data_IF_433929594333
#
_entry.id   IF_433929594333
#
_cell.length_a   1.000
_cell.length_b   1.000
_cell.length_c   1.000
_cell.angle_alpha   90.00
_cell.angle_beta   90.00
_cell.angle_gamma   90.00
#
_symmetry.space_group_name_H-M   'P 1'
#
loop_
_entity.id
_entity.type
_entity.pdbx_description
1 polymer ?
#
# COMPACT_ATOMS: atom_id res chain seq x y z
N UNK A 1 8.35 7.30 15.96
CA UNK A 1 7.46 6.21 15.61
C UNK A 1 8.50 4.94 15.76
N UNK A 2 9.95 4.93 15.23
CA UNK A 2 10.59 3.41 15.00
C UNK A 2 11.06 3.36 16.73
N UNK A 3 11.58 4.09 17.36
CA UNK A 3 11.87 3.88 18.85
C UNK A 3 10.34 3.45 19.60
N UNK A 4 9.09 3.92 19.39
CA UNK A 4 7.97 3.54 19.90
C UNK A 4 7.71 2.13 19.34
N UNK A 5 7.81 1.76 18.47
CA UNK A 5 7.65 0.30 17.58
C UNK A 5 8.37 -1.00 18.53
N UNK A 6 9.42 -0.18 18.62
CA UNK A 6 10.87 -1.26 19.24
C UNK A 6 10.35 -1.50 21.25
N UNK A 7 9.81 -0.41 21.65
CA UNK A 7 9.36 -0.44 23.06
C UNK A 7 8.47 -1.36 22.78
N UNK A 8 7.27 -1.23 22.22
CA UNK A 8 6.06 -2.08 22.50
C UNK A 8 6.11 -3.51 21.98
N UNK A 9 7.45 -3.88 20.79
CA UNK A 9 8.10 -5.21 20.72
C UNK A 9 8.93 -5.57 21.63
N UNK A 10 9.47 -5.02 22.59
CA UNK A 10 10.67 -5.28 23.53
C UNK A 10 10.44 -6.47 24.02
N UNK A 11 10.95 -7.31 24.37
CA UNK A 11 10.71 -8.56 25.71
C UNK A 11 9.18 -9.65 25.03
N UNK A 12 9.03 -8.91 23.77
CA UNK A 12 8.12 -10.02 22.96
C UNK A 12 8.32 -11.17 22.31
N UNK A 13 7.64 -12.34 22.16
CA UNK A 13 8.40 -13.50 21.34
C UNK A 13 8.28 -12.90 19.76
N UNK A 14 7.52 -11.67 19.88
CA UNK A 14 7.49 -11.20 18.06
C UNK A 14 8.58 -10.52 17.78
N UNK A 15 9.57 -9.81 18.84
CA UNK A 15 10.90 -8.96 18.40
C UNK A 15 11.60 -9.70 17.52
N UNK A 16 12.32 -10.90 17.14
CA UNK A 16 12.77 -11.50 16.85
C UNK A 16 12.39 -11.26 14.91
N UNK A 17 11.13 -11.38 14.94
CA UNK A 17 10.38 -11.05 13.95
C UNK A 17 9.88 -10.03 13.46
N UNK A 18 10.31 -8.81 13.75
CA UNK A 18 10.53 -7.33 13.53
C UNK A 18 11.34 -6.99 12.91
N UNK A 19 11.38 -6.79 11.46
CA UNK A 19 12.38 -5.92 10.71
C UNK A 19 12.56 -4.58 10.33
N UNK A 20 12.83 -3.37 11.25
CA UNK A 20 12.45 -2.08 10.69
C UNK A 20 13.49 -1.20 9.76
N UNK A 21 13.13 -0.96 8.58
CA UNK A 21 13.50 -0.49 7.07
C UNK A 21 13.11 1.15 7.58
N UNK A 22 14.30 1.85 8.05
CA UNK A 22 13.76 3.34 8.11
C UNK A 22 14.49 4.14 6.87
N UNK A 23 13.39 4.38 5.55
CA UNK A 23 13.77 5.45 4.55
C UNK A 23 12.31 5.90 4.05
N UNK A 24 12.95 6.65 2.80
CA UNK A 24 11.61 6.64 1.64
C UNK A 24 11.20 5.51 1.22
N UNK A 25 9.90 4.83 1.68
CA UNK A 25 9.77 3.68 0.45
C UNK A 25 9.53 4.21 -0.57
N UNK A 26 9.06 5.21 -1.02
CA UNK A 26 9.57 5.13 -2.77
C UNK A 26 10.69 4.81 -3.69
N UNK A 27 11.48 5.35 -2.81
CA UNK A 27 13.01 5.33 -3.04
C UNK A 27 13.54 3.68 -2.62
N UNK A 28 13.24 3.89 -1.91
CA UNK A 28 13.79 2.30 -1.12
C UNK A 28 13.64 1.02 -1.77
N UNK A 29 14.54 0.32 -1.84
CA UNK A 29 14.26 -1.40 -2.39
C UNK A 29 13.20 -2.02 -1.67
N UNK A 30 11.82 -2.84 -1.86
CA UNK A 30 10.86 -3.12 -1.22
C UNK A 30 11.62 -5.40 -1.38
N UNK A 31 11.84 -5.50 0.43
CA UNK A 31 11.83 -6.77 0.25
C UNK A 31 10.49 -7.74 0.14
N UNK A 32 10.90 -8.85 -0.45
CA UNK A 32 10.07 -9.81 -0.84
C UNK A 32 8.83 -9.97 0.40
N UNK A 33 7.47 -9.77 0.23
CA UNK A 33 6.36 -9.95 0.85
C UNK A 33 5.35 -10.81 0.22
N UNK A 34 4.62 -11.41 0.99
CA UNK A 34 3.08 -12.10 0.81
C UNK A 34 1.92 -10.62 0.56
N UNK A 35 2.22 -10.31 2.16
CA UNK A 35 1.08 -9.28 1.73
C UNK A 35 1.28 -8.06 2.69
N UNK A 36 0.86 -6.99 2.17
CA UNK A 36 1.27 -5.71 2.03
C UNK A 36 -0.06 -4.67 3.20
N UNK A 37 0.34 -4.01 4.20
CA UNK A 37 -0.70 -3.33 5.04
C UNK A 37 -0.20 -1.70 4.96
N UNK A 38 -0.52 -0.86 4.45
CA UNK A 38 -0.05 0.17 4.82
C UNK A 38 -1.07 1.42 5.35
N UNK A 39 -0.80 2.34 6.08
CA UNK A 39 -1.68 3.49 5.91
C UNK A 39 -1.00 4.88 5.04
N UNK A 40 -1.57 5.10 3.86
CA UNK A 40 -0.71 5.86 3.37
C UNK A 40 -1.31 7.47 2.88
N UNK A 41 -0.08 8.74 3.60
CA UNK A 41 -0.17 9.83 3.26
C UNK A 41 -1.01 10.31 1.99
N UNK A 42 -1.69 11.04 1.38
CA UNK A 42 -2.25 11.22 0.37
C UNK A 42 -0.96 11.55 -1.15
N UNK A 43 0.00 12.21 -0.57
CA UNK A 43 0.75 13.13 -1.34
C UNK A 43 1.46 12.00 -2.09
N UNK A 44 1.76 10.48 -1.21
CA UNK A 44 2.30 9.65 -2.21
C UNK A 44 1.66 8.15 -2.06
N UNK A 45 0.50 8.32 -2.72
CA UNK A 45 -0.52 7.61 -2.75
C UNK A 45 -0.77 6.79 -3.97
N UNK A 46 -0.17 7.57 -4.96
CA UNK A 46 -0.61 7.74 -6.62
C UNK A 46 0.98 6.72 -6.95
N UNK A 47 2.30 7.17 -6.62
CA UNK A 47 3.56 6.69 -6.65
C UNK A 47 3.59 5.07 -5.88
N UNK A 48 3.39 5.20 -4.56
CA UNK A 48 3.40 3.91 -3.66
C UNK A 48 2.15 3.01 -4.85
N UNK A 49 1.24 2.96 -5.10
CA UNK A 49 0.51 2.05 -5.60
C UNK A 49 1.33 1.49 -6.82
N UNK A 50 1.40 2.39 -7.79
CA UNK A 50 2.50 1.80 -9.01
C UNK A 50 3.67 0.97 -8.56
N UNK A 51 4.42 1.26 -7.29
CA UNK A 51 5.60 0.71 -6.90
C UNK A 51 4.95 -0.70 -6.42
N UNK A 52 3.59 -0.78 -6.08
CA UNK A 52 3.19 -1.87 -5.73
C UNK A 52 2.79 -2.96 -6.93
N UNK A 53 2.03 -2.32 -7.49
CA UNK A 53 1.67 -3.12 -9.18
C UNK A 53 3.00 -3.67 -9.73
N UNK A 54 3.81 -2.65 -10.16
CA UNK A 54 5.60 -3.42 -10.44
C UNK A 54 6.66 -3.79 -9.83
N UNK A 55 5.97 -4.05 -8.69
CA UNK A 55 7.05 -4.69 -7.35
C UNK A 55 7.03 -6.32 -8.20
N UNK A 56 8.15 -6.83 -7.85
CA UNK A 56 8.16 -8.38 -8.17
C UNK A 56 9.68 -8.80 -7.27
N UNK A 57 8.78 -10.24 -6.55
CA UNK A 57 7.61 -11.31 -7.23
C UNK A 57 6.34 -10.47 -6.84
N UNK A 58 5.66 -11.27 -7.62
CA UNK A 58 4.01 -10.89 -7.29
C UNK A 58 3.89 -11.19 -5.57
N UNK A 59 3.37 -10.13 -5.11
CA UNK A 59 2.36 -10.21 -3.59
C UNK A 59 0.98 -10.80 -3.86
N UNK A 60 0.21 -11.56 -2.92
CA UNK A 60 -0.96 -12.07 -2.78
C UNK A 60 -2.00 -10.98 -2.38
N UNK A 61 -1.49 -10.12 -1.80
CA UNK A 61 -2.91 -9.03 -1.57
C UNK A 61 -2.03 -7.66 -1.13
N UNK A 62 -2.71 -6.07 -1.03
CA UNK A 62 -2.13 -5.36 -0.19
C UNK A 62 -3.87 -4.88 0.41
N UNK A 63 -3.40 -4.75 1.63
CA UNK A 63 -4.71 -3.52 2.31
C UNK A 63 -4.30 -2.26 2.58
N UNK A 64 -4.20 -1.45 1.85
CA UNK A 64 -4.38 -0.11 1.96
C UNK A 64 -5.69 1.17 2.30
N UNK A 65 -4.88 1.89 3.46
CA UNK A 65 -5.73 2.82 3.70
C UNK A 65 -5.18 4.30 2.61
N UNK A 66 -6.56 4.60 2.18
CA UNK A 66 -6.60 6.23 1.47
C UNK A 66 -7.53 7.07 1.90
N UNK A 67 -7.51 8.28 1.69
CA UNK A 67 -8.38 9.34 1.30
C UNK A 67 -9.51 8.45 0.33
N UNK A 68 -10.61 8.98 1.15
CA UNK A 68 -11.80 8.42 0.33
C UNK A 68 -11.94 8.72 -1.15
N UNK A 69 -12.22 10.02 -1.88
CA UNK A 69 -12.15 10.38 -3.20
C UNK A 69 -10.97 9.62 -4.09
N UNK A 70 -9.86 9.72 -2.99
CA UNK A 70 -8.70 8.42 -3.70
C UNK A 70 -9.29 7.02 -3.99
N UNK A 71 -9.52 6.56 -2.99
CA UNK A 71 -10.05 4.92 -2.89
C UNK A 71 -11.59 4.92 -4.05
N UNK A 72 -12.15 5.52 -4.21
CA UNK A 72 -13.15 5.80 -5.15
C UNK A 72 -12.54 6.04 -6.83
N UNK A 73 -11.56 6.62 -6.78
CA UNK A 73 -10.79 7.05 -7.87
C UNK A 73 -10.29 5.58 -8.69
N UNK A 74 -9.69 4.81 -7.53
CA UNK A 74 -9.19 3.60 -7.43
C UNK A 74 -10.08 2.59 -8.47
N UNK A 75 -11.23 2.58 -8.08
CA UNK A 75 -12.18 1.15 -8.36
C UNK A 75 -13.55 1.88 -9.06
N UNK A 76 -12.95 3.22 -9.88
CA UNK A 76 -14.15 3.93 -10.38
C UNK A 76 -14.35 2.87 -11.90
N UNK A 77 -15.48 2.82 -12.57
CA UNK A 77 -15.88 2.16 -13.93
C UNK A 77 -15.78 3.11 -15.10
N UNK A 78 -15.89 2.63 -16.36
CA UNK A 78 -15.74 3.78 -17.71
C UNK A 78 -17.33 4.10 -17.32
N UNK A 79 -17.59 5.30 -17.11
CA UNK A 79 -18.89 6.41 -17.07
C UNK A 79 -18.82 6.97 -15.89
N UNK A 80 -18.23 6.94 -14.77
CA UNK A 80 -18.22 7.14 -13.43
C UNK A 80 -17.64 8.60 -13.67
N UNK A 81 -17.85 9.32 -12.78
CA UNK A 81 -17.57 10.79 -12.60
C UNK A 81 -16.10 10.64 -12.22
N UNK A 82 -15.49 9.77 -11.46
CA UNK A 82 -14.16 9.79 -10.60
C UNK A 82 -13.33 8.80 -11.93
N UNK A 83 -14.24 8.09 -12.60
CA UNK A 83 -13.03 7.65 -14.04
C UNK A 83 -11.65 8.42 -14.27
N UNK A 84 -10.54 7.65 -14.15
CA UNK A 84 -9.58 8.83 -14.90
C UNK A 84 -8.29 7.44 -15.04
N UNK A 85 -7.05 8.08 -15.24
CA UNK A 85 -6.00 7.40 -15.59
C UNK A 85 -5.39 6.42 -14.45
N UNK A 86 -5.57 6.38 -13.48
CA UNK A 86 -5.71 5.92 -12.09
C UNK A 86 -6.25 4.55 -12.19
N UNK A 87 -7.63 4.80 -12.42
CA UNK A 87 -8.98 4.19 -12.59
C UNK A 87 -8.54 2.61 -13.39
N UNK A 88 -8.47 2.85 -14.62
CA UNK A 88 -7.90 2.50 -16.23
C UNK A 88 -6.51 1.51 -15.60
N UNK A 89 -5.16 2.31 -15.19
CA UNK A 89 -3.84 1.55 -14.94
C UNK A 89 -4.15 0.51 -13.77
N UNK A 90 -4.37 1.24 -12.94
CA UNK A 90 -4.17 0.21 -11.22
C UNK A 90 -5.79 -1.16 -11.47
N UNK A 91 -6.83 -1.04 -12.45
CA UNK A 91 -7.75 -2.23 -12.78
C UNK A 91 -7.00 -3.49 -13.90
N UNK A 92 -6.06 -2.35 -15.01
CA UNK A 92 -5.41 -3.46 -15.33
C UNK A 92 -4.03 -4.35 -15.10
N UNK A 93 -3.76 -4.00 -13.93
CA UNK A 93 -2.74 -4.62 -13.38
C UNK A 93 -3.61 -5.18 -12.09
N UNK A 94 -4.34 -5.45 -11.16
CA UNK A 94 -4.89 -5.66 -9.93
C UNK A 94 -6.75 -5.80 -10.53
N UNK A 95 -6.45 -6.35 -9.05
CA UNK A 95 -8.20 -6.70 -8.68
C UNK A 95 -7.98 -6.04 -7.79
N UNK A 96 -9.07 -4.84 -7.88
CA UNK A 96 -9.23 -3.26 -6.38
C UNK A 96 -10.85 -3.28 -5.94
N UNK A 97 -10.83 -3.50 -4.60
CA UNK A 97 -12.52 -3.49 -4.41
C UNK A 97 -11.88 -2.58 -2.99
N UNK A 98 -12.91 -2.07 -2.32
CA UNK A 98 -13.49 -1.03 -1.21
C UNK A 98 -14.00 -1.91 -0.05
N UNK A 99 -12.95 -2.00 0.47
CA UNK A 99 -13.32 -3.47 1.98
C UNK A 99 -13.94 -2.33 3.07
N UNK A 100 -13.57 -1.00 2.81
CA UNK A 100 -14.43 -0.47 4.46
C UNK A 100 -14.40 1.09 3.94
N UNK A 101 -15.78 1.88 4.28
CA UNK A 101 -15.75 2.90 4.39
C UNK A 101 -15.73 3.65 5.16
#
# INVERSE_FOLDING_TARGET
LVAELQKRVMGTPFQPKLQIIIGDVIKAELPFFNVCVANIPYQISSPLVFKLLLHRPHFRCAILMFQREFAYRLVAKPGDKLYCRLSINTQLLARVEIIMK
#
